data_IF_969406893557
#
_entry.id   IF_969406893557
#
_cell.length_a   1.000
_cell.length_b   1.000
_cell.length_c   1.000
_cell.angle_alpha   90.00
_cell.angle_beta   90.00
_cell.angle_gamma   90.00
#
_symmetry.space_group_name_H-M   'P 1'
#
loop_
_entity.id
_entity.type
_entity.pdbx_description
1 polymer ?
#
# COMPACT_ATOMS: atom_id res chain seq x y z
N UNK A 1 -21.04 -9.70 16.37
CA UNK A 1 -20.15 -8.55 15.54
C UNK A 1 -19.50 -7.48 16.24
N UNK A 2 -20.37 -6.67 17.21
CA UNK A 2 -20.24 -5.77 18.15
C UNK A 2 -18.73 -5.88 18.69
N UNK A 3 -18.60 -7.40 19.52
CA UNK A 3 -17.44 -7.77 20.31
C UNK A 3 -16.79 -7.30 19.37
N UNK A 4 -16.39 -8.29 18.24
CA UNK A 4 -15.59 -8.66 17.37
C UNK A 4 -14.86 -7.29 17.01
N UNK A 5 -15.62 -6.44 16.48
CA UNK A 5 -15.17 -4.78 16.56
C UNK A 5 -14.20 -4.40 17.72
N UNK A 6 -15.03 -4.68 18.62
CA UNK A 6 -14.06 -3.71 19.68
C UNK A 6 -12.83 -4.48 19.79
N UNK A 7 -12.64 -5.30 19.73
CA UNK A 7 -11.60 -6.20 19.66
C UNK A 7 -10.31 -6.24 18.25
N UNK A 8 -11.02 -6.06 17.77
CA UNK A 8 -10.03 -6.25 16.12
C UNK A 8 -10.47 -5.14 15.16
N UNK A 9 -11.10 -4.16 15.60
CA UNK A 9 -11.64 -3.47 14.57
C UNK A 9 -11.40 -1.81 14.90
N UNK A 10 -11.63 -0.40 13.94
CA UNK A 10 -12.26 -1.20 13.07
C UNK A 10 -12.77 -1.65 11.88
N UNK A 11 -13.38 -2.62 11.77
CA UNK A 11 -13.50 -3.72 10.92
C UNK A 11 -14.67 -3.06 9.11
N UNK A 12 -14.17 -3.27 8.15
CA UNK A 12 -15.15 -2.80 6.86
C UNK A 12 -15.89 -4.33 7.05
N UNK A 13 -17.19 -4.22 7.69
CA UNK A 13 -18.27 -5.06 7.66
C UNK A 13 -18.89 -5.37 6.20
N UNK A 14 -18.21 -4.64 5.47
CA UNK A 14 -19.38 -5.44 4.22
C UNK A 14 -17.66 -6.26 3.38
N UNK A 15 -16.86 -6.12 3.30
CA UNK A 15 -15.65 -7.17 3.06
C UNK A 15 -16.04 -8.40 4.00
N UNK A 16 -15.08 -9.43 2.85
CA UNK A 16 -15.00 -10.85 3.59
C UNK A 16 -13.59 -11.09 4.86
N UNK A 17 -13.11 -10.21 4.94
CA UNK A 17 -11.39 -10.21 6.13
C UNK A 17 -12.39 -9.86 6.91
N UNK A 18 -13.27 -9.26 7.45
CA UNK A 18 -14.19 -8.72 8.82
C UNK A 18 -14.78 -10.29 9.00
N UNK A 19 -15.31 -11.16 8.10
CA UNK A 19 -15.98 -12.42 8.10
C UNK A 19 -15.05 -13.36 8.84
N UNK A 20 -14.33 -13.79 7.85
CA UNK A 20 -12.96 -14.41 7.90
C UNK A 20 -12.37 -14.01 10.07
N UNK A 21 -12.45 -12.68 9.91
CA UNK A 21 -11.89 -12.46 11.69
C UNK A 21 -13.15 -13.01 12.30
N UNK A 22 -14.37 -12.89 11.98
CA UNK A 22 -15.64 -12.73 13.12
C UNK A 22 -15.65 -14.78 13.50
N UNK A 23 -15.40 -15.21 12.48
CA UNK A 23 -15.38 -16.42 12.58
C UNK A 23 -14.50 -17.10 13.10
N UNK A 24 -13.08 -16.81 12.47
CA UNK A 24 -12.11 -17.19 13.68
C UNK A 24 -12.30 -17.31 14.94
N UNK A 25 -12.58 -15.60 15.27
CA UNK A 25 -12.67 -15.46 16.63
C UNK A 25 -13.99 -16.15 17.34
N UNK A 26 -15.05 -16.56 16.47
CA UNK A 26 -15.57 -17.52 17.42
C UNK A 26 -15.64 -18.28 17.22
N UNK A 27 -14.62 -19.24 16.80
CA UNK A 27 -14.35 -20.71 16.87
C UNK A 27 -13.08 -20.66 18.62
N UNK A 28 -12.55 -19.80 18.53
CA UNK A 28 -11.53 -19.64 19.17
C UNK A 28 -12.54 -19.34 20.99
N UNK A 29 -13.12 -18.36 20.89
CA UNK A 29 -14.12 -17.98 22.11
C UNK A 29 -15.20 -19.78 22.31
N UNK A 30 -15.91 -20.41 21.56
CA UNK A 30 -16.09 -21.65 21.56
C UNK A 30 -15.37 -22.56 22.08
N UNK A 31 -14.09 -22.71 21.53
CA UNK A 31 -12.60 -23.87 22.42
C UNK A 31 -12.90 -23.21 23.62
N UNK A 32 -12.26 -22.09 23.78
CA UNK A 32 -11.67 -21.43 24.65
C UNK A 32 -13.29 -21.81 26.19
N UNK A 33 -14.31 -21.80 25.48
CA UNK A 33 -15.61 -21.79 26.75
C UNK A 33 -15.54 -23.33 27.16
N UNK A 34 -15.34 -24.41 26.48
CA UNK A 34 -15.17 -25.40 26.47
C UNK A 34 -14.39 -26.06 26.92
N UNK A 35 -12.80 -26.16 26.66
CA UNK A 35 -11.92 -26.57 27.50
C UNK A 35 -11.04 -25.73 28.10
N UNK A 36 -11.30 -24.60 28.62
CA UNK A 36 -10.52 -23.78 29.40
C UNK A 36 -11.14 -23.88 30.53
N UNK A 37 -10.51 -24.80 31.69
CA UNK A 37 -10.78 -25.76 32.87
C UNK A 37 -9.71 -25.42 34.09
N UNK A 38 -8.72 -24.79 33.79
CA UNK A 38 -7.78 -24.38 34.85
C UNK A 38 -6.91 -22.88 34.85
N UNK A 39 -6.39 -22.96 35.02
CA UNK A 39 -5.19 -21.58 35.28
C UNK A 39 -5.12 -21.25 36.86
N UNK A 40 -4.90 -19.45 36.96
CA UNK A 40 -4.53 -19.22 38.07
C UNK A 40 -5.62 -19.62 39.18
N UNK A 41 -5.29 -20.27 40.13
CA UNK A 41 -5.67 -20.76 41.72
C UNK A 41 -7.55 -21.60 41.03
N UNK A 42 -7.16 -22.20 40.20
CA UNK A 42 -7.51 -23.40 39.55
C UNK A 42 -9.03 -23.00 38.69
N UNK A 43 -8.73 -21.74 38.19
CA UNK A 43 -9.90 -21.14 37.40
C UNK A 43 -9.60 -20.96 36.05
N UNK A 44 -10.05 -20.65 35.22
CA UNK A 44 -10.50 -20.63 33.78
C UNK A 44 -9.73 -19.11 33.65
N UNK A 45 -9.02 -18.71 32.73
CA UNK A 45 -8.11 -17.58 32.79
C UNK A 45 -8.26 -16.59 31.03
N UNK A 46 -8.96 -17.73 30.26
CA UNK A 46 -9.00 -17.47 28.77
C UNK A 46 -8.03 -17.78 27.81
N UNK A 47 -6.97 -18.68 28.56
CA UNK A 47 -6.19 -19.07 27.89
C UNK A 47 -5.59 -20.45 27.99
N UNK A 48 -5.99 -21.06 27.27
CA UNK A 48 -5.75 -23.09 26.82
C UNK A 48 -4.11 -23.20 27.41
N UNK A 49 -3.71 -23.61 28.39
CA UNK A 49 -3.06 -24.66 28.31
C UNK A 49 -2.54 -25.65 27.29
N UNK A 50 -1.03 -26.17 27.45
CA UNK A 50 -0.82 -27.55 26.69
C UNK A 50 -1.54 -28.90 26.54
N UNK A 51 -1.80 -29.19 27.49
CA UNK A 51 -3.02 -29.77 27.87
C UNK A 51 -4.77 -29.68 27.57
N UNK A 52 -5.07 -28.77 27.70
CA UNK A 52 -6.22 -28.07 27.24
C UNK A 52 -6.09 -27.57 25.46
N UNK A 53 -5.40 -27.31 24.90
CA UNK A 53 -4.82 -27.62 23.57
C UNK A 53 -5.11 -28.73 23.02
N UNK A 54 -4.45 -29.36 23.55
CA UNK A 54 -4.37 -30.89 22.94
C UNK A 54 -5.98 -31.94 23.27
N UNK A 55 -6.33 -31.47 24.52
CA UNK A 55 -7.87 -32.11 24.61
C UNK A 55 -8.91 -31.11 24.17
N UNK A 56 -8.60 -29.87 23.35
CA UNK A 56 -9.66 -29.11 22.37
C UNK A 56 -9.03 -29.71 21.03
N UNK A 57 -8.31 -31.06 20.40
CA UNK A 57 -8.03 -31.92 19.34
C UNK A 57 -6.79 -30.83 18.17
N UNK A 58 -5.81 -30.45 19.46
CA UNK A 58 -4.82 -29.95 18.80
C UNK A 58 -4.84 -28.52 18.66
N UNK A 59 -3.85 -27.87 17.50
CA UNK A 59 -3.32 -26.23 17.05
C UNK A 59 -4.75 -25.45 16.92
N UNK A 60 -5.26 -24.72 17.87
CA UNK A 60 -5.90 -23.69 17.15
C UNK A 60 -5.34 -22.38 16.67
N UNK A 61 -3.52 -22.31 17.06
CA UNK A 61 -3.18 -21.54 16.15
C UNK A 61 -3.40 -21.30 14.87
N UNK A 62 -4.35 -22.43 14.13
CA UNK A 62 -4.50 -21.95 12.96
C UNK A 62 -5.66 -20.81 12.31
N UNK A 63 -6.75 -20.91 13.79
CA UNK A 63 -7.77 -19.72 13.90
C UNK A 63 -6.88 -18.32 14.33
N UNK A 64 -5.89 -18.35 14.84
CA UNK A 64 -4.90 -17.41 15.02
C UNK A 64 -4.34 -16.77 13.93
N UNK A 65 -4.14 -17.55 13.24
CA UNK A 65 -3.27 -17.31 11.78
C UNK A 65 -4.52 -16.77 10.86
N UNK A 66 -5.68 -17.10 10.77
CA UNK A 66 -6.65 -17.27 9.67
C UNK A 66 -7.00 -15.23 10.47
N UNK A 67 -6.93 -15.13 12.14
CA UNK A 67 -7.55 -13.73 11.82
C UNK A 67 -6.05 -12.62 12.05
N UNK A 68 -4.94 -13.00 11.87
CA UNK A 68 -3.90 -12.47 11.69
C UNK A 68 -3.42 -12.19 10.21
N UNK A 69 -3.61 -13.31 9.24
CA UNK A 69 -4.07 -13.03 7.79
C UNK A 69 -4.82 -12.18 7.43
N UNK A 70 -6.34 -12.16 8.00
CA UNK A 70 -6.88 -11.25 7.45
C UNK A 70 -6.95 -10.18 8.11
N UNK A 71 -6.34 -9.75 9.23
CA UNK A 71 -6.23 -8.39 9.55
C UNK A 71 -5.34 -7.68 8.59
N UNK A 72 -3.96 -8.63 8.30
CA UNK A 72 -3.24 -7.65 7.38
C UNK A 72 -3.99 -7.09 5.92
N UNK A 73 -5.36 -8.64 5.46
CA UNK A 73 -5.69 -7.95 4.67
C UNK A 73 -6.56 -6.28 4.81
N UNK A 74 -7.48 -6.89 5.85
CA UNK A 74 -8.20 -6.00 6.14
C UNK A 74 -7.75 -4.19 6.54
N UNK A 75 -6.19 -4.44 6.96
CA UNK A 75 -5.07 -3.39 6.81
C UNK A 75 -5.46 -2.75 5.39
N UNK A 76 -4.91 -3.49 4.36
CA UNK A 76 -4.32 -3.36 3.28
C UNK A 76 -5.56 -2.86 2.04
N UNK A 77 -6.69 -3.46 2.29
CA UNK A 77 -7.59 -3.20 1.52
C UNK A 77 -9.15 -3.15 1.89
N UNK A 78 -8.88 -2.97 3.42
CA UNK A 78 -10.45 -2.87 4.24
C UNK A 78 -11.49 -1.86 4.16
N UNK A 79 -11.16 -0.76 3.03
CA UNK A 79 -11.86 -0.10 3.22
C UNK A 79 -12.43 0.09 1.44
N UNK A 80 -13.64 0.12 1.52
CA UNK A 80 -14.70 0.41 0.79
C UNK A 80 -14.74 1.62 -0.07
N UNK A 81 -14.30 2.38 -0.65
CA UNK A 81 -14.03 4.17 -1.38
C UNK A 81 -15.65 3.88 -1.97
N UNK A 82 -15.48 3.46 -3.45
CA UNK A 82 -17.09 3.19 -4.24
C UNK A 82 -17.46 1.95 -4.08
N UNK A 83 -18.99 2.25 -4.18
CA UNK A 83 -19.46 0.23 -4.54
C UNK A 83 -19.82 0.15 -6.23
N UNK A 84 -19.97 -1.00 -6.12
CA UNK A 84 -20.15 -1.34 -7.69
C UNK A 84 -21.04 -0.64 -8.40
N UNK A 85 -20.63 -0.57 -9.79
CA UNK A 85 -19.84 -1.41 -10.20
C UNK A 85 -18.02 -1.27 -10.45
N UNK A 86 -17.42 0.00 -9.69
CA UNK A 86 -16.55 -0.12 -9.79
C UNK A 86 -15.24 -0.47 -9.09
N UNK A 87 -16.01 -0.59 -7.29
CA UNK A 87 -15.46 -1.53 -6.67
C UNK A 87 -13.73 -0.31 -6.16
N UNK A 88 -13.66 0.58 -5.79
CA UNK A 88 -12.30 1.04 -5.41
C UNK A 88 -11.98 0.58 -4.03
N UNK A 89 -11.16 -0.22 -3.03
CA UNK A 89 -10.39 -0.48 -1.97
C UNK A 89 -9.45 0.83 -1.63
N UNK A 90 -9.35 1.20 0.28
CA UNK A 90 -8.56 1.44 0.32
C UNK A 90 -7.58 0.92 1.60
N UNK A 91 -6.62 1.41 1.86
CA UNK A 91 -6.25 0.87 3.10
C UNK A 91 -6.69 1.32 4.67
N UNK A 92 -7.24 0.45 4.99
CA UNK A 92 -8.11 1.00 6.83
C UNK A 92 -6.65 1.03 7.63
N UNK A 93 -6.22 2.42 7.81
CA UNK A 93 -4.97 2.49 8.43
C UNK A 93 -4.97 2.94 9.95
N UNK A 94 -6.38 2.55 10.56
CA UNK A 94 -6.66 2.79 11.62
C UNK A 94 -6.41 0.80 11.74
N UNK A 95 -6.65 0.06 11.53
CA UNK A 95 -5.88 -1.27 12.10
C UNK A 95 -4.48 -1.93 11.75
N UNK A 96 -3.84 -0.54 12.13
CA UNK A 96 -2.12 -0.89 11.71
C UNK A 96 -1.79 -1.32 12.97
N UNK A 97 -2.24 -0.77 13.71
CA UNK A 97 -1.82 -0.95 15.44
C UNK A 97 -2.00 -2.82 15.69
N UNK A 98 -3.19 -2.81 15.22
CA UNK A 98 -3.61 -4.34 15.03
C UNK A 98 -3.34 -5.63 14.46
N UNK A 99 -2.89 -4.93 13.48
CA UNK A 99 -1.98 -5.54 12.00
C UNK A 99 -0.71 -5.57 12.68
N UNK A 100 0.29 -5.02 13.28
CA UNK A 100 1.53 -4.93 14.02
C UNK A 100 1.68 -5.86 15.16
N UNK A 101 0.92 -5.73 15.77
CA UNK A 101 0.44 -6.32 17.17
C UNK A 101 0.47 -8.00 16.90
N UNK A 102 -0.49 -8.05 15.67
CA UNK A 102 -0.61 -9.55 15.48
C UNK A 102 0.59 -10.23 14.69
N UNK A 103 1.68 -9.29 13.75
CA UNK A 103 3.06 -9.77 13.24
C UNK A 103 3.62 -9.92 14.27
N UNK A 104 4.49 -9.55 15.21
CA UNK A 104 4.48 -9.88 16.60
C UNK A 104 4.42 -11.01 17.62
N UNK A 105 3.22 -11.33 17.70
CA UNK A 105 2.91 -11.87 17.97
C UNK A 105 3.20 -13.47 17.40
N UNK A 106 2.94 -13.57 16.28
CA UNK A 106 3.31 -14.33 15.24
C UNK A 106 4.54 -15.19 15.47
N UNK A 107 5.27 -14.25 15.09
CA UNK A 107 6.53 -14.02 15.26
C UNK A 107 7.73 -14.40 16.39
N UNK A 108 7.04 -13.89 17.00
CA UNK A 108 7.31 -14.85 18.45
C UNK A 108 7.07 -15.78 18.89
N UNK A 109 5.55 -16.43 18.82
CA UNK A 109 5.03 -17.50 18.48
C UNK A 109 5.93 -18.85 17.69
N UNK A 110 6.08 -18.46 16.88
CA UNK A 110 7.05 -19.21 15.56
C UNK A 110 8.69 -19.16 16.09
N UNK A 111 9.14 -18.29 16.90
CA UNK A 111 10.58 -18.65 17.53
C UNK A 111 10.88 -19.31 18.73
N UNK A 112 9.46 -19.13 19.37
CA UNK A 112 8.85 -20.35 20.77
C UNK A 112 8.76 -21.36 20.20
N UNK A 113 8.18 -22.01 18.85
CA UNK A 113 7.94 -23.16 18.56
C UNK A 113 9.49 -23.71 17.73
N UNK A 114 10.56 -23.11 17.39
CA UNK A 114 11.62 -23.10 16.80
C UNK A 114 12.27 -23.56 17.92
N UNK A 115 12.62 -22.75 18.67
CA UNK A 115 13.27 -23.04 19.82
C UNK A 115 12.95 -24.41 20.56
N UNK A 116 11.83 -24.88 20.85
CA UNK A 116 11.23 -25.69 21.51
C UNK A 116 11.26 -27.16 20.84
N UNK A 117 11.37 -27.07 19.51
CA UNK A 117 11.83 -28.15 18.65
C UNK A 117 13.06 -28.70 18.14
N UNK A 118 14.08 -27.57 18.76
CA UNK A 118 15.06 -27.76 18.43
C UNK A 118 15.64 -27.25 16.75
N UNK A 119 14.86 -27.04 15.83
CA UNK A 119 15.03 -26.62 14.61
C UNK A 119 14.53 -25.29 14.11
N UNK A 120 15.21 -24.85 13.45
CA UNK A 120 15.17 -23.55 12.89
C UNK A 120 14.44 -23.57 11.93
N UNK A 121 13.16 -22.99 11.36
CA UNK A 121 12.48 -23.48 10.19
C UNK A 121 13.00 -22.00 9.49
N UNK A 122 13.89 -20.99 9.71
CA UNK A 122 13.92 -19.55 9.12
C UNK A 122 12.34 -18.85 9.22
N UNK A 123 11.32 -19.22 9.42
CA UNK A 123 10.03 -19.15 9.23
C UNK A 123 9.24 -17.52 9.72
N UNK A 124 10.07 -17.47 11.15
CA UNK A 124 10.10 -16.61 11.83
C UNK A 124 10.65 -14.96 11.00
N UNK A 125 12.05 -15.63 10.53
CA UNK A 125 12.67 -14.31 9.41
C UNK A 125 12.26 -13.74 8.50
N UNK A 126 11.20 -14.69 8.06
CA UNK A 126 10.19 -14.86 6.52
C UNK A 126 9.12 -13.42 6.76
N UNK A 127 9.13 -13.97 8.00
CA UNK A 127 7.32 -13.19 8.71
C UNK A 127 7.91 -11.47 8.85
N UNK A 128 9.50 -11.54 9.94
CA UNK A 128 10.03 -10.21 9.62
C UNK A 128 10.07 -9.77 8.34
N UNK A 129 10.63 -9.94 7.58
CA UNK A 129 10.46 -9.34 6.06
C UNK A 129 8.98 -8.90 5.57
N UNK A 130 7.53 -9.73 5.60
CA UNK A 130 6.92 -9.61 5.77
C UNK A 130 6.58 -8.07 6.56
N UNK A 131 6.71 -8.43 7.77
CA UNK A 131 6.33 -7.10 8.67
C UNK A 131 6.44 -5.74 8.54
N UNK A 132 8.22 -5.72 8.60
CA UNK A 132 8.68 -4.74 7.36
C UNK A 132 8.01 -4.05 6.57
N UNK A 133 7.77 -5.04 5.26
CA UNK A 133 7.10 -4.25 4.21
C UNK A 133 6.05 -3.60 4.33
N UNK A 134 5.12 -4.38 5.27
CA UNK A 134 3.94 -3.88 6.33
C UNK A 134 3.66 -2.38 6.64
N UNK A 135 4.98 -2.13 7.59
CA UNK A 135 5.30 -0.95 8.17
C UNK A 135 5.83 -0.02 7.41
N UNK A 136 6.46 0.03 6.31
CA UNK A 136 7.11 0.62 5.52
C UNK A 136 5.54 0.95 4.79
N UNK A 137 4.68 0.33 3.94
CA UNK A 137 3.70 0.89 3.55
C UNK A 137 2.70 1.69 4.65
N UNK A 138 2.35 1.13 5.51
CA UNK A 138 1.76 1.85 6.85
C UNK A 138 2.03 3.38 7.42
N UNK A 139 3.30 3.04 7.13
CA UNK A 139 4.10 5.00 7.15
C UNK A 139 3.76 5.76 5.84
N UNK A 140 4.04 5.44 4.72
CA UNK A 140 3.08 6.00 3.61
C UNK A 140 2.01 6.27 3.67
N UNK A 141 0.71 5.58 3.62
CA UNK A 141 -0.06 5.20 3.31
C UNK A 141 -0.97 6.61 4.64
N UNK A 142 -0.32 6.13 6.12
CA UNK A 142 -0.96 7.29 7.16
C UNK A 142 -0.35 8.88 6.32
N UNK A 143 0.64 8.76 5.54
CA UNK A 143 1.49 10.20 5.22
C UNK A 143 0.34 10.42 4.15
N UNK A 144 -0.04 9.92 3.26
CA UNK A 144 -0.89 10.45 2.49
C UNK A 144 -2.38 10.36 2.70
N UNK A 145 -2.91 10.09 3.72
CA UNK A 145 -3.80 10.24 3.89
C UNK A 145 -3.80 11.26 5.28
N UNK A 146 -3.45 12.19 5.23
CA UNK A 146 -2.78 13.45 6.15
C UNK A 146 -2.49 13.10 7.86
N UNK A 147 -2.38 11.81 8.14
CA UNK A 147 -2.44 11.25 9.37
C UNK A 147 -0.58 11.34 10.15
N UNK A 148 0.05 12.72 9.48
CA UNK A 148 1.58 12.82 9.63
C UNK A 148 1.85 12.44 10.88
N UNK A 149 1.32 12.74 12.03
CA UNK A 149 1.65 12.47 13.62
C UNK A 149 1.76 10.91 13.42
N UNK A 150 0.70 10.43 13.26
CA UNK A 150 1.07 8.89 13.22
C UNK A 150 1.79 8.35 12.43
N UNK A 151 2.25 9.06 10.94
CA UNK A 151 3.09 8.28 10.27
C UNK A 151 4.56 8.65 11.03
N UNK A 152 5.17 9.22 11.57
CA UNK A 152 6.10 10.01 11.76
C UNK A 152 6.26 9.39 13.26
N UNK A 153 5.54 8.67 13.97
CA UNK A 153 5.52 7.50 15.64
C UNK A 153 5.57 6.11 14.87
N UNK A 154 4.92 5.72 13.26
CA UNK A 154 5.50 4.33 12.94
C UNK A 154 6.89 4.58 12.16
N UNK A 155 7.08 5.45 11.56
CA UNK A 155 8.04 5.73 10.99
C UNK A 155 9.61 5.63 12.06
N UNK A 156 9.50 5.95 12.86
CA UNK A 156 10.11 6.07 14.23
C UNK A 156 10.49 4.81 14.67
N UNK A 157 8.87 3.88 14.70
CA UNK A 157 9.26 2.25 15.31
C UNK A 157 9.38 1.32 14.45
N UNK A 158 9.32 1.81 13.36
CA UNK A 158 10.20 1.15 11.85
C UNK A 158 11.42 1.45 12.04
N UNK A 159 12.28 2.39 12.45
CA UNK A 159 13.41 2.73 11.99
C UNK A 159 13.99 1.75 12.94
N UNK A 160 13.54 2.03 14.36
CA UNK A 160 14.50 0.85 15.55
C UNK A 160 14.07 0.14 15.38
N UNK A 161 12.73 -0.40 14.86
CA UNK A 161 12.84 -2.02 14.90
C UNK A 161 13.93 -2.74 13.59
N UNK A 162 13.92 -2.09 12.51
CA UNK A 162 14.52 -2.27 11.34
C UNK A 162 15.69 -1.17 11.23
N UNK A 163 16.89 -1.08 11.43
CA UNK A 163 17.54 0.01 10.93
C UNK A 163 18.46 -0.11 9.27
N UNK A 164 18.03 -1.24 9.61
CA UNK A 164 18.52 -1.93 8.07
C UNK A 164 17.36 -1.31 6.84
N UNK A 165 16.97 -1.15 7.61
CA UNK A 165 15.31 -0.85 6.31
C UNK A 165 15.71 0.50 5.26
N UNK A 166 16.00 1.37 5.82
CA UNK A 166 16.18 3.10 5.47
C UNK A 166 17.87 3.12 4.72
N UNK A 167 18.06 3.04 3.55
CA UNK A 167 19.51 2.64 2.95
C UNK A 167 20.21 3.96 3.11
N UNK A 168 19.85 4.70 3.43
CA UNK A 168 20.44 5.97 3.54
C UNK A 168 20.52 6.76 5.30
N UNK A 169 21.23 6.68 6.07
CA UNK A 169 21.19 7.00 7.34
C UNK A 169 20.30 8.07 7.58
N UNK A 170 19.50 8.83 8.35
CA UNK A 170 18.98 9.89 8.86
C UNK A 170 17.83 10.40 8.21
N UNK A 171 17.45 9.78 6.84
CA UNK A 171 16.56 9.90 5.99
C UNK A 171 15.02 10.63 7.18
N UNK A 172 14.74 11.78 6.57
CA UNK A 172 13.52 12.80 7.31
C UNK A 172 12.39 11.52 7.16
N UNK A 173 11.04 11.75 7.71
CA UNK A 173 9.65 11.17 7.13
C UNK A 173 9.42 11.61 5.70
N UNK A 174 9.59 12.84 5.23
CA UNK A 174 9.11 13.38 4.08
C UNK A 174 9.57 12.78 3.12
N UNK A 175 11.20 12.90 3.28
CA UNK A 175 12.07 12.39 2.25
C UNK A 175 11.70 11.07 1.93
N UNK A 176 11.50 10.34 3.47
CA UNK A 176 10.91 8.86 3.03
C UNK A 176 9.67 8.62 2.22
N UNK A 177 8.68 9.01 2.53
CA UNK A 177 7.28 9.15 1.57
C UNK A 177 8.22 9.31 0.15
N UNK A 178 8.75 10.52 -0.24
CA UNK A 178 9.33 11.04 -1.79
C UNK A 178 9.60 10.01 -2.27
N UNK A 179 11.03 9.50 -1.33
CA UNK A 179 11.39 8.42 -1.99
C UNK A 179 10.97 7.32 -2.15
N UNK A 180 9.40 6.66 -1.78
CA UNK A 180 8.59 5.81 -2.39
C UNK A 180 7.50 5.78 -3.23
N UNK A 181 7.99 7.32 -3.82
CA UNK A 181 7.41 7.32 -5.28
C UNK A 181 8.53 7.48 -6.20
N UNK A 182 9.59 8.18 -5.80
CA UNK A 182 10.45 7.90 -6.45
C UNK A 182 11.21 6.93 -7.03
N UNK A 183 11.17 5.71 -6.37
CA UNK A 183 12.39 4.08 -6.08
C UNK A 183 12.91 3.86 -7.92
N UNK A 184 11.63 4.04 -8.62
CA UNK A 184 11.90 3.92 -10.18
C UNK A 184 12.02 5.19 -11.13
N UNK A 185 11.95 6.52 -10.38
CA UNK A 185 12.19 7.89 -10.97
C UNK A 185 13.79 8.02 -10.56
N UNK A 186 14.58 8.49 -11.52
CA UNK A 186 15.73 9.45 -11.71
C UNK A 186 15.40 10.54 -10.54
N UNK A 187 15.86 10.54 -9.44
CA UNK A 187 15.71 11.70 -8.91
C UNK A 187 15.41 13.33 -9.39
N UNK A 188 16.28 13.52 -10.87
CA UNK A 188 16.64 14.49 -11.23
C UNK A 188 16.08 14.67 -12.94
N UNK A 189 15.19 13.83 -13.22
CA UNK A 189 14.19 13.38 -14.32
C UNK A 189 12.89 14.43 -14.64
N UNK A 190 13.32 15.13 -15.17
CA UNK A 190 12.09 16.27 -15.32
C UNK A 190 10.69 15.65 -16.02
N UNK A 191 10.54 14.78 -16.59
CA UNK A 191 9.68 14.62 -17.23
C UNK A 191 8.97 13.39 -16.78
N UNK A 192 9.50 12.62 -15.78
CA UNK A 192 8.77 11.30 -15.38
C UNK A 192 8.79 12.25 -13.49
N UNK A 193 9.58 13.13 -13.08
CA UNK A 193 8.88 14.02 -11.90
C UNK A 193 7.24 14.81 -12.01
N UNK A 194 7.74 15.46 -13.24
CA UNK A 194 6.33 16.13 -13.38
C UNK A 194 5.68 14.62 -14.15
N UNK A 195 5.84 13.86 -14.54
CA UNK A 195 4.38 12.91 -14.27
C UNK A 195 4.14 12.43 -13.29
N UNK A 196 4.67 11.86 -12.19
CA UNK A 196 4.72 11.63 -10.88
C UNK A 196 3.68 11.98 -10.15
N UNK A 197 4.01 13.82 -9.90
CA UNK A 197 3.01 15.08 -9.96
C UNK A 197 1.79 15.10 -10.21
N UNK A 198 1.70 14.72 -10.99
CA UNK A 198 0.47 14.83 -12.33
C UNK A 198 -0.50 13.83 -11.73
N UNK A 199 0.20 12.33 -11.53
CA UNK A 199 -0.65 10.85 -11.02
C UNK A 199 -0.75 10.87 -9.42
N UNK A 200 0.10 12.31 -8.87
CA UNK A 200 -0.53 12.44 -7.15
C UNK A 200 -1.73 13.23 -7.44
N UNK A 201 -1.86 14.49 -8.22
CA UNK A 201 -2.89 14.83 -8.40
C UNK A 201 -3.97 14.83 -9.05
N UNK A 202 -4.08 13.70 -10.04
CA UNK A 202 -5.15 13.07 -10.63
C UNK A 202 -5.54 12.07 -9.39
N UNK A 203 -4.93 11.92 -8.48
CA UNK A 203 -5.61 10.66 -7.33
C UNK A 203 -6.05 12.04 -6.39
N UNK A 204 -6.03 12.59 -6.00
CA UNK A 204 -5.98 13.72 -4.83
C UNK A 204 -7.23 14.54 -5.44
N UNK A 205 -7.63 14.54 -6.62
CA UNK A 205 -9.04 15.50 -7.70
C UNK A 205 -10.45 14.23 -7.35
N UNK A 206 -9.50 12.62 -7.52
CA UNK A 206 -10.36 11.17 -7.26
C UNK A 206 -10.92 11.66 -5.25
N UNK A 207 -9.92 11.65 -4.94
CA UNK A 207 -10.38 11.49 -3.45
C UNK A 207 -11.13 12.69 -3.38
N UNK A 208 -11.36 13.99 -3.90
CA UNK A 208 -11.86 15.07 -3.05
C UNK A 208 -13.68 15.06 -4.22
N UNK A 209 -13.66 14.27 -5.20
CA UNK A 209 -14.68 13.87 -5.61
C UNK A 209 -15.70 12.90 -4.91
N UNK A 210 -14.94 12.48 -4.14
CA UNK A 210 -15.72 10.69 -3.48
C UNK A 210 -16.14 11.15 -2.21
N UNK A 211 -15.50 13.14 -1.33
CA UNK A 211 -15.13 13.26 0.24
C UNK A 211 -14.23 12.88 0.83
N UNK A 212 -13.47 12.36 0.12
CA UNK A 212 -11.81 11.85 1.40
C UNK A 212 -11.35 12.97 0.91
N UNK A 213 -11.34 13.90 1.72
CA UNK A 213 -10.67 15.46 1.95
C UNK A 213 -9.36 15.02 2.28
N UNK A 214 -8.83 14.24 3.70
CA UNK A 214 -7.71 13.94 4.20
C UNK A 214 -7.06 13.65 2.52
N UNK A 215 -7.17 12.55 2.38
CA UNK A 215 -6.73 12.12 0.80
C UNK A 215 -6.20 13.14 -0.08
N UNK A 216 -7.05 13.87 -0.21
CA UNK A 216 -7.20 15.14 -0.91
C UNK A 216 -5.71 15.68 -0.46
N UNK A 217 -5.90 16.16 0.60
CA UNK A 217 -4.95 17.01 1.36
C UNK A 217 -3.39 16.39 1.03
N UNK A 218 -3.46 15.04 1.73
CA UNK A 218 -2.31 14.47 2.00
C UNK A 218 -1.42 14.19 0.55
N UNK A 219 -2.68 14.10 -0.37
CA UNK A 219 -1.62 13.53 -1.99
C UNK A 219 -1.30 14.64 -2.44
N UNK A 220 -2.08 16.25 -2.17
CA UNK A 220 -1.32 17.34 -2.40
C UNK A 220 -0.19 17.47 -2.25
N UNK A 221 -0.17 17.37 -0.80
CA UNK A 221 0.98 17.56 0.32
C UNK A 221 2.12 17.20 -0.40
N UNK A 222 2.39 16.09 -0.91
CA UNK A 222 3.12 14.87 -1.09
C UNK A 222 3.51 15.32 -2.23
N UNK A 223 2.55 15.66 -3.79
CA UNK A 223 3.32 16.68 -4.37
C UNK A 223 3.85 17.57 -4.41
N UNK A 224 3.45 18.54 -3.81
CA UNK A 224 4.55 19.87 -3.40
C UNK A 224 5.93 19.36 -2.68
N UNK A 225 5.99 18.30 -1.68
CA UNK A 225 7.37 17.61 -1.27
C UNK A 225 7.49 17.12 -2.45
N UNK A 226 7.41 16.64 -3.48
CA UNK A 226 8.06 16.29 -4.43
C UNK A 226 8.42 16.93 -5.21
N UNK A 227 7.81 17.93 -6.18
CA UNK A 227 8.66 19.42 -6.66
C UNK A 227 9.44 20.23 -5.86
N UNK A 228 9.21 20.54 -4.67
CA UNK A 228 10.44 21.18 -3.86
C UNK A 228 11.10 20.56 -3.57
N UNK A 229 11.60 18.77 -3.22
CA UNK A 229 13.18 18.24 -3.41
C UNK A 229 13.31 18.12 -5.06
N UNK A 230 13.07 18.43 -6.37
CA UNK A 230 13.00 18.28 -7.69
C UNK A 230 13.53 19.95 -8.09
N UNK A 231 13.01 20.76 -7.38
CA UNK A 231 13.59 22.63 -7.49
C UNK A 231 15.10 22.53 -6.76
N UNK A 232 15.28 21.82 -5.43
CA UNK A 232 16.32 21.61 -4.72
C UNK A 232 17.75 21.11 -5.44
N UNK A 233 17.24 20.01 -6.14
CA UNK A 233 18.02 19.61 -6.44
C UNK A 233 18.71 19.39 -7.92
N UNK A 234 18.20 20.53 -8.68
CA UNK A 234 18.32 21.16 -9.79
C UNK A 234 18.89 22.29 -9.03
N UNK A 235 18.67 23.55 -8.39
CA UNK A 235 19.10 24.29 -7.82
C UNK A 235 20.44 23.84 -8.35
N UNK A 236 21.19 22.79 -7.50
CA UNK A 236 22.25 22.46 -7.22
C UNK A 236 23.16 22.45 -9.04
N UNK A 237 22.83 22.14 -9.88
CA UNK A 237 23.06 22.35 -11.21
C UNK A 237 22.99 23.46 -12.64
N UNK A 238 23.61 24.04 -13.36
CA UNK A 238 23.77 24.96 -13.89
C UNK A 238 22.76 25.07 -15.26
N UNK A 239 22.19 24.04 -15.54
CA UNK A 239 21.75 23.27 -17.16
C UNK A 239 20.24 22.64 -16.97
N UNK A 240 19.62 22.25 -15.99
CA UNK A 240 18.69 21.89 -15.84
C UNK A 240 17.27 23.05 -15.88
N UNK A 241 16.61 22.71 -16.47
CA UNK A 241 15.19 23.33 -16.02
C UNK A 241 14.01 22.76 -14.96
N UNK A 242 13.90 23.58 -14.36
CA UNK A 242 12.90 23.62 -13.33
C UNK A 242 11.36 23.24 -13.56
N UNK A 243 10.82 22.41 -12.57
CA UNK A 243 9.77 22.43 -12.76
C UNK A 243 8.52 23.81 -12.97
N UNK A 244 7.65 23.69 -13.42
CA UNK A 244 6.20 24.76 -13.30
C UNK A 244 6.10 25.02 -12.30
N UNK A 245 5.67 26.27 -12.12
CA UNK A 245 4.86 26.78 -10.33
C UNK A 245 3.79 25.54 -10.43
N UNK A 246 3.51 25.20 -8.80
CA UNK A 246 2.87 24.53 -8.42
C UNK A 246 1.10 24.39 -8.85
N UNK A 247 0.53 25.60 -8.84
CA UNK A 247 -0.46 25.95 -9.24
C UNK A 247 -0.88 25.69 -10.49
N UNK A 248 0.51 25.39 -11.23
CA UNK A 248 -0.07 25.77 -13.17
C UNK A 248 -0.05 23.86 -12.92
N UNK A 249 0.97 23.63 -12.06
CA UNK A 249 0.75 21.74 -12.60
C UNK A 249 -0.49 21.27 -11.85
N UNK A 250 -1.20 21.51 -10.81
CA UNK A 250 -2.83 21.35 -10.07
C UNK A 250 -3.61 21.86 -11.28
N UNK A 251 -3.53 23.30 -11.42
CA UNK A 251 -4.19 23.67 -12.77
C UNK A 251 -4.61 22.71 -14.06
N UNK A 252 -3.18 22.21 -14.63
CA UNK A 252 -2.82 21.46 -15.53
C UNK A 252 -3.95 19.88 -15.58
N UNK A 253 -3.54 19.52 -14.20
CA UNK A 253 -4.11 17.73 -14.01
C UNK A 253 -5.61 18.09 -13.77
N UNK A 254 -5.88 19.51 -13.35
CA UNK A 254 -7.94 19.62 -13.29
C UNK A 254 -7.85 20.07 -14.80
N UNK A 255 -7.40 20.55 -15.47
CA UNK A 255 -7.95 20.91 -16.70
C UNK A 255 -8.02 19.19 -18.06
N UNK A 256 -7.07 18.94 -17.26
CA UNK A 256 -6.93 16.79 -17.97
C UNK A 256 -8.35 16.33 -17.92
N UNK A 257 -9.01 16.49 -16.25
CA UNK A 257 -9.92 15.82 -16.08
C UNK A 257 -11.06 16.66 -17.16
N UNK A 258 -11.38 17.28 -16.71
CA UNK A 258 -12.69 18.42 -17.39
C UNK A 258 -12.48 18.76 -18.60
N UNK A 259 -11.63 18.48 -19.25
CA UNK A 259 -11.77 18.47 -20.76
C UNK A 259 -12.35 17.41 -21.97
N UNK A 260 -13.09 18.32 -22.71
CA UNK A 260 -14.09 17.36 -23.37
C UNK A 260 -13.45 16.29 -24.31
N UNK A 261 -14.27 14.80 -23.81
CA UNK A 261 -13.60 13.62 -24.59
C UNK A 261 -12.72 13.14 -23.60
N UNK A 262 -12.69 14.09 -22.02
CA UNK A 262 -11.50 12.81 -21.40
C UNK A 262 -11.89 11.65 -20.64
N UNK A 263 -11.13 10.85 -20.87
CA UNK A 263 -11.50 9.24 -20.32
C UNK A 263 -10.84 9.04 -19.07
N UNK A 264 -10.99 9.75 -18.41
CA UNK A 264 -9.89 9.76 -16.95
C UNK A 264 -10.99 9.33 -15.70
N UNK A 265 -12.35 10.44 -15.96
CA UNK A 265 -13.32 10.33 -14.67
C UNK A 265 -14.59 10.20 -15.24
N UNK A 266 -15.82 9.12 -14.88
CA UNK A 266 -17.18 9.22 -15.36
C UNK A 266 -17.88 10.51 -14.92
N UNK A 267 -18.33 10.58 -15.93
CA UNK A 267 -19.62 12.41 -16.23
C UNK A 267 -19.97 12.67 -14.82
N UNK A 268 -20.33 11.64 -14.23
CA UNK A 268 -21.28 11.47 -12.52
C UNK A 268 -19.91 11.94 -11.52
N UNK A 269 -18.47 11.82 -11.19
CA UNK A 269 -17.62 11.94 -10.43
C UNK A 269 -16.61 13.31 -10.70
N UNK A 270 -17.13 13.54 -11.72
CA UNK A 270 -16.43 14.45 -12.43
C UNK A 270 -17.30 15.80 -11.97
N UNK A 271 -19.25 15.75 -12.14
CA UNK A 271 -19.66 16.21 -11.58
C UNK A 271 -19.63 16.83 -9.64
N UNK A 272 -19.42 15.71 -8.98
CA UNK A 272 -18.90 15.58 -7.62
C UNK A 272 -17.72 16.23 -7.44
N UNK A 273 -16.61 16.22 -8.63
CA UNK A 273 -15.52 16.96 -8.30
C UNK A 273 -15.66 18.49 -8.45
N UNK A 274 -16.53 19.17 -9.52
CA UNK A 274 -17.35 20.06 -9.69
C UNK A 274 -17.16 21.20 -8.60
N UNK A 275 -18.25 20.26 -7.58
CA UNK A 275 -19.35 20.44 -6.70
C UNK A 275 -17.89 20.70 -5.34
N UNK A 276 -17.29 19.58 -5.34
CA UNK A 276 -16.24 19.69 -4.06
C UNK A 276 -15.27 21.18 -4.01
N UNK A 277 -15.01 21.37 -5.31
CA UNK A 277 -13.96 22.10 -5.62
C UNK A 277 -14.47 23.52 -5.72
N UNK A 278 -15.62 23.69 -5.66
CA UNK A 278 -16.58 24.95 -5.99
C UNK A 278 -16.27 25.77 -7.35
N UNK A 279 -16.23 24.89 -8.30
CA UNK A 279 -15.97 25.28 -9.98
C UNK A 279 -16.99 25.52 -10.67
N UNK A 280 -17.08 26.82 -11.34
CA UNK A 280 -17.97 27.23 -12.65
C UNK A 280 -19.25 25.86 -13.34
N UNK A 281 -19.89 25.71 -13.23
CA UNK A 281 -20.94 24.86 -14.32
C UNK A 281 -20.10 25.27 -15.83
N UNK A 282 -19.21 25.82 -16.35
CA UNK A 282 -18.71 26.16 -17.67
C UNK A 282 -17.30 25.91 -17.38
N UNK A 283 -16.61 25.56 -16.50
CA UNK A 283 -15.49 25.31 -16.26
C UNK A 283 -15.32 23.70 -17.02
N UNK A 284 -14.19 24.22 -18.03
CA UNK A 284 -13.72 22.56 -18.67
C UNK A 284 -14.40 22.88 -20.12
N UNK A 285 -15.38 23.85 -20.60
CA UNK A 285 -16.24 23.51 -21.39
C UNK A 285 -15.27 24.43 -22.91
N UNK A 286 -14.70 25.42 -22.73
CA UNK A 286 -14.00 25.80 -23.48
C UNK A 286 -12.49 25.41 -24.05
N UNK A 287 -12.21 23.91 -23.00
CA UNK A 287 -10.98 23.90 -23.16
C UNK A 287 -10.56 22.50 -24.26
N UNK A 288 -9.27 22.98 -24.90
CA UNK A 288 -9.39 22.20 -26.20
C UNK A 288 -10.04 20.36 -25.75
N UNK A 289 -10.26 19.46 -26.94
CA UNK A 289 -10.88 18.32 -26.80
C UNK A 289 -9.50 17.46 -25.52
N UNK A 290 -9.34 16.66 -25.18
CA UNK A 290 -8.89 15.96 -24.56
C UNK A 290 -8.05 14.86 -25.62
N UNK A 291 -6.55 14.60 -25.99
CA UNK A 291 -5.73 14.24 -27.08
C UNK A 291 -5.34 12.99 -26.26
N UNK A 292 -5.65 11.69 -26.46
CA UNK A 292 -4.80 10.99 -26.43
C UNK A 292 -3.34 11.17 -26.33
N UNK A 293 -2.65 10.30 -25.55
CA UNK A 293 -1.16 10.56 -25.64
C UNK A 293 -1.06 9.61 -26.99
N UNK A 294 -0.75 9.89 -28.50
CA UNK A 294 0.18 8.69 -29.18
C UNK A 294 0.81 7.76 -28.92
N UNK A 295 0.66 6.37 -29.21
CA UNK A 295 1.10 5.08 -28.68
C UNK A 295 2.52 5.01 -28.59
N UNK A 296 3.25 5.31 -27.71
CA UNK A 296 4.73 5.09 -27.74
C UNK A 296 4.83 3.79 -28.47
N UNK A 297 5.40 4.58 -30.24
CA UNK A 297 5.79 3.19 -30.60
C UNK A 297 7.23 3.48 -29.94
N UNK A 298 7.65 2.50 -29.68
CA UNK A 298 8.67 1.85 -29.36
C UNK A 298 9.23 1.39 -30.60
N UNK A 299 10.75 1.68 -31.14
CA UNK A 299 11.52 1.83 -32.14
C UNK A 299 10.92 0.60 -32.84
N UNK A 300 10.13 0.83 -34.41
CA UNK A 300 9.25 -0.33 -35.37
C UNK A 300 10.87 -1.10 -35.16
N UNK A 301 10.93 -2.18 -35.32
CA UNK A 301 11.93 -3.47 -35.69
C UNK A 301 11.73 -3.28 -37.00
N UNK A 302 12.28 -2.43 -37.79
CA UNK A 302 12.41 -2.46 -39.27
C UNK A 302 12.04 -4.02 -39.71
N UNK A 303 11.46 -3.84 -40.50
CA UNK A 303 10.74 -5.82 -41.46
C UNK A 303 12.11 -6.27 -41.20
N UNK A 304 12.37 -7.35 -40.99
CA UNK A 304 13.27 -8.08 -40.46
C UNK A 304 13.97 -8.73 -41.78
N UNK A 305 15.39 -8.10 -41.84
CA UNK A 305 16.17 -8.47 -42.70
C UNK A 305 15.94 -10.33 -42.26
N UNK A 306 15.98 -11.10 -43.58
CA UNK A 306 16.39 -12.63 -43.35
C UNK A 306 17.66 -12.55 -43.49
N UNK A 307 17.89 -12.89 -42.49
CA UNK A 307 19.18 -13.61 -42.00
C UNK A 307 19.67 -14.68 -43.01
N UNK A 308 19.97 -15.03 -44.28
CA UNK A 308 20.39 -15.97 -45.00
C UNK A 308 21.38 -16.98 -43.88
N UNK A 309 20.70 -18.04 -43.86
CA UNK A 309 21.55 -19.07 -42.60
C UNK A 309 22.79 -19.17 -43.64
N UNK A 310 24.05 -18.86 -42.83
CA UNK A 310 24.95 -19.81 -43.51
C UNK A 310 25.24 -21.09 -43.19
N UNK A 311 25.09 -21.79 -43.97
CA UNK A 311 25.20 -23.32 -43.89
C UNK A 311 26.15 -24.11 -42.98
N UNK A 312 25.59 -24.56 -42.06
CA UNK A 312 26.46 -25.85 -41.05
C UNK A 312 27.10 -26.21 -41.30
N UNK A 313 28.50 -26.34 -41.07
CA UNK A 313 29.75 -27.28 -41.47
C UNK A 313 29.62 -28.24 -40.59
N UNK A 314 29.47 -29.78 -41.76
CA UNK A 314 29.18 -31.28 -41.58
C UNK A 314 30.76 -31.93 -40.61
N UNK A 315 30.36 -32.75 -39.84
CA UNK A 315 31.68 -32.63 -38.83
C UNK A 315 32.06 -34.11 -39.70
N UNK A 316 33.36 -33.72 -39.72
CA UNK A 316 34.79 -34.61 -40.37
C UNK A 316 34.74 -36.10 -39.38
N UNK A 317 35.00 -36.90 -40.33
CA UNK A 317 35.34 -38.41 -39.41
C UNK A 317 36.35 -38.60 -38.84
N UNK A 318 36.52 -38.83 -37.16
CA UNK A 318 38.25 -39.22 -37.14
C UNK A 318 38.16 -40.70 -37.66
N UNK A 319 38.91 -41.51 -37.90
CA UNK A 319 39.46 -42.79 -38.33
C UNK A 319 40.04 -43.27 -36.53
N UNK A 320 39.11 -45.02 -36.52
CA UNK A 320 39.82 -45.85 -35.89
C UNK A 320 40.29 -45.92 -34.47
#
# INVERSE_FOLDING_TARGET
MKRVDDLWGPLEWRLPDAHAIYWAQRGIDDVTKRFDVTGPEGKPDGVLNLEEEEAAGGDFLKLRRIIYQSLQQACMQGRLITPPPAMNYGWNVDLITKANESYEKQMEAKRAEDSASGTDTGLAEHMSTGHKNFLRNAVYFLYVYNRKAEAAKWYKYMIDLYPKSIRVPGLTLDEYCVSRVQEDAGETDHNQTKAVIAGLLMQAFQFAAVGEDDQFVGHKALAIQLRNRFQREIGKSTNRVGLPPFEELEKQALDDLFRPASPYLPPSVLEQLRIALELPQDYGKNLEPYALPSPIQGPMEGPAEERVQDPVPSPSPTPL
#
